data_IF_990949913083
#
_entry.id   IF_990949913083
#
_cell.length_a   1.000
_cell.length_b   1.000
_cell.length_c   1.000
_cell.angle_alpha   90.00
_cell.angle_beta   90.00
_cell.angle_gamma   90.00
#
_symmetry.space_group_name_H-M   'P 1'
#
loop_
_entity.id
_entity.type
_entity.pdbx_description
1 polymer ?
#
# COMPACT_ATOMS: atom_id res chain seq x y z
N UNK A 1 -47.28 -14.56 -44.24
CA UNK A 1 -45.53 -13.98 -44.90
C UNK A 1 -45.03 -14.12 -43.81
N UNK A 2 -43.59 -14.53 -43.84
CA UNK A 2 -42.92 -14.36 -42.76
C UNK A 2 -41.97 -13.26 -43.76
N UNK A 3 -41.28 -12.46 -42.71
CA UNK A 3 -39.94 -11.48 -42.78
C UNK A 3 -38.70 -12.31 -42.86
N UNK A 4 -37.99 -12.08 -43.48
CA UNK A 4 -36.42 -12.84 -43.56
C UNK A 4 -35.60 -11.90 -43.45
N UNK A 5 -34.34 -11.85 -43.05
CA UNK A 5 -33.38 -11.10 -43.44
C UNK A 5 -32.71 -12.13 -44.01
N UNK A 6 -31.67 -11.44 -45.30
CA UNK A 6 -30.42 -12.57 -45.85
C UNK A 6 -29.21 -11.16 -45.67
N UNK A 7 -28.07 -11.87 -45.79
CA UNK A 7 -26.91 -11.16 -45.65
C UNK A 7 -26.66 -10.74 -47.17
N UNK A 8 -26.47 -9.19 -46.80
CA UNK A 8 -25.64 -8.68 -47.91
C UNK A 8 -24.95 -7.70 -48.29
N UNK A 9 -23.55 -8.20 -49.11
CA UNK A 9 -21.97 -7.35 -48.93
C UNK A 9 -22.33 -5.73 -48.70
N UNK A 10 -23.14 -4.86 -48.60
CA UNK A 10 -23.28 -3.71 -48.86
C UNK A 10 -24.44 -3.19 -47.86
N UNK A 11 -23.97 -2.23 -46.89
CA UNK A 11 -25.26 -1.33 -46.60
C UNK A 11 -26.09 -0.74 -47.60
N UNK A 12 -27.37 -0.95 -47.66
CA UNK A 12 -28.61 -0.34 -48.16
C UNK A 12 -29.39 0.59 -47.57
N UNK A 13 -29.02 1.40 -46.32
CA UNK A 13 -29.45 2.42 -45.70
C UNK A 13 -28.54 2.74 -44.60
N UNK A 14 -28.94 3.96 -44.19
CA UNK A 14 -27.81 4.46 -43.53
C UNK A 14 -27.88 3.77 -41.84
N UNK A 15 -27.07 3.93 -41.28
CA UNK A 15 -26.38 3.33 -39.79
C UNK A 15 -26.86 4.53 -38.96
N UNK A 16 -27.63 4.27 -38.07
CA UNK A 16 -28.31 5.25 -37.21
C UNK A 16 -28.58 4.26 -35.83
N UNK A 17 -28.72 3.36 -36.05
CA UNK A 17 -28.67 2.10 -34.49
C UNK A 17 -27.23 1.69 -34.15
N UNK A 18 -27.63 1.39 -32.74
CA UNK A 18 -26.06 0.59 -32.03
C UNK A 18 -26.35 -0.51 -31.36
N UNK A 19 -25.95 -1.57 -31.00
CA UNK A 19 -26.80 -2.94 -30.49
C UNK A 19 -25.10 -3.00 -29.27
N UNK A 20 -25.24 -2.43 -28.12
CA UNK A 20 -24.75 -3.48 -27.05
C UNK A 20 -25.14 -4.35 -26.46
N UNK A 21 -24.66 -5.46 -26.83
CA UNK A 21 -24.61 -7.48 -26.61
C UNK A 21 -24.09 -7.12 -25.04
N UNK A 22 -25.37 -7.04 -24.43
CA UNK A 22 -25.17 -6.87 -22.80
C UNK A 22 -26.68 -7.48 -21.97
N UNK A 23 -26.74 -7.76 -21.01
CA UNK A 23 -27.83 -8.14 -20.31
C UNK A 23 -27.50 -6.71 -18.45
N UNK A 24 -26.38 -6.44 -18.58
CA UNK A 24 -26.10 -5.47 -17.71
C UNK A 24 -25.88 -3.85 -17.99
N UNK A 25 -26.71 -3.14 -17.29
CA UNK A 25 -26.83 -1.52 -17.21
C UNK A 25 -25.20 -0.73 -17.35
N UNK A 26 -24.18 -1.99 -16.05
CA UNK A 26 -22.89 -0.93 -15.92
C UNK A 26 -22.28 -1.26 -17.02
N UNK A 27 -22.29 -2.43 -18.02
CA UNK A 27 -22.00 -2.85 -18.60
C UNK A 27 -22.49 -1.56 -20.15
N UNK A 28 -23.97 -1.54 -20.38
CA UNK A 28 -24.02 -0.04 -21.27
C UNK A 28 -23.09 1.24 -21.11
N UNK A 29 -23.38 1.32 -19.58
CA UNK A 29 -23.20 2.92 -19.21
C UNK A 29 -20.94 3.09 -19.37
N UNK A 30 -20.47 1.99 -19.43
CA UNK A 30 -19.09 1.87 -19.58
C UNK A 30 -18.82 1.99 -21.64
N UNK A 31 -19.69 1.36 -21.87
CA UNK A 31 -19.43 1.43 -23.54
C UNK A 31 -20.16 2.61 -23.95
N UNK A 32 -21.23 3.45 -23.85
CA UNK A 32 -21.63 4.44 -24.01
C UNK A 32 -20.80 5.91 -23.69
N UNK A 33 -19.96 5.30 -22.29
CA UNK A 33 -18.97 6.42 -21.81
C UNK A 33 -17.89 6.24 -23.24
N UNK A 34 -17.08 5.24 -23.32
CA UNK A 34 -16.06 4.48 -23.77
C UNK A 34 -16.24 5.04 -25.57
N UNK A 35 -17.33 5.45 -25.65
CA UNK A 35 -18.06 5.81 -27.36
C UNK A 35 -18.08 7.45 -27.16
N UNK A 36 -18.07 8.15 -26.22
CA UNK A 36 -18.25 9.41 -25.94
C UNK A 36 -19.88 9.73 -26.60
N UNK A 37 -20.60 9.17 -25.98
CA UNK A 37 -21.92 9.13 -26.34
C UNK A 37 -22.25 10.32 -25.57
N UNK A 38 -23.21 11.22 -25.89
CA UNK A 38 -24.54 12.15 -25.25
C UNK A 38 -25.74 11.48 -24.74
N UNK A 39 -26.17 10.49 -23.35
CA UNK A 39 -27.27 10.33 -23.12
C UNK A 39 -28.08 10.97 -23.51
N UNK A 40 -28.38 12.60 -23.42
CA UNK A 40 -29.25 13.12 -23.64
C UNK A 40 -29.70 13.27 -25.10
N UNK A 41 -29.14 13.23 -26.10
CA UNK A 41 -29.62 13.08 -27.23
C UNK A 41 -30.31 12.01 -28.25
N UNK A 42 -29.83 10.68 -27.41
CA UNK A 42 -30.08 9.36 -28.22
C UNK A 42 -31.10 8.52 -27.22
N UNK A 43 -31.57 7.96 -27.71
CA UNK A 43 -32.63 7.23 -27.43
C UNK A 43 -31.84 5.71 -27.00
N UNK A 44 -31.97 5.72 -25.72
CA UNK A 44 -31.80 4.20 -25.39
C UNK A 44 -33.38 3.29 -25.16
N UNK A 45 -32.96 2.15 -25.22
CA UNK A 45 -34.16 0.97 -25.19
C UNK A 45 -33.39 -0.24 -24.71
N UNK A 46 -34.20 -0.97 -24.04
CA UNK A 46 -33.69 -2.59 -23.55
C UNK A 46 -33.99 -3.43 -24.58
N UNK A 47 -33.24 -4.60 -25.27
CA UNK A 47 -34.01 -5.41 -25.77
C UNK A 47 -34.19 -6.27 -25.00
N UNK A 48 -35.43 -7.27 -25.06
CA UNK A 48 -35.50 -8.53 -24.31
C UNK A 48 -34.93 -9.98 -24.85
N UNK A 49 -34.35 -10.51 -24.02
CA UNK A 49 -33.74 -12.14 -24.90
C UNK A 49 -35.12 -12.78 -24.95
N UNK A 50 -34.81 -14.21 -25.75
CA UNK A 50 -35.45 -15.39 -25.88
C UNK A 50 -35.92 -15.57 -24.56
N UNK A 51 -35.23 -15.52 -23.65
CA UNK A 51 -35.44 -16.24 -21.96
C UNK A 51 -36.00 -15.20 -21.32
N UNK A 52 -37.18 -15.61 -20.48
CA UNK A 52 -38.07 -15.00 -19.59
C UNK A 52 -37.02 -14.21 -18.55
N UNK A 53 -37.56 -12.68 -18.40
CA UNK A 53 -36.60 -11.66 -17.12
C UNK A 53 -35.16 -11.79 -17.70
N UNK A 54 -34.68 -12.04 -18.62
CA UNK A 54 -33.27 -11.50 -19.40
C UNK A 54 -33.23 -10.57 -20.65
N UNK A 55 -32.35 -9.96 -20.53
CA UNK A 55 -32.13 -9.03 -21.23
C UNK A 55 -30.81 -9.20 -22.46
N UNK A 56 -31.26 -9.00 -23.74
CA UNK A 56 -30.06 -9.02 -24.61
C UNK A 56 -29.16 -8.32 -24.22
N UNK A 57 -29.95 -6.94 -24.79
CA UNK A 57 -28.78 -5.77 -25.25
C UNK A 57 -29.60 -4.90 -24.35
N UNK A 58 -28.40 -3.46 -24.60
CA UNK A 58 -29.22 -2.25 -25.21
C UNK A 58 -29.53 -1.73 -26.19
N UNK A 59 -30.29 -1.31 -27.12
CA UNK A 59 -30.11 -0.17 -28.58
C UNK A 59 -30.17 0.88 -27.90
N UNK A 60 -29.50 1.96 -29.13
CA UNK A 60 -28.93 2.94 -28.98
C UNK A 60 -29.41 3.64 -30.70
N UNK A 61 -30.57 4.42 -30.39
CA UNK A 61 -30.68 5.56 -31.68
C UNK A 61 -30.60 6.31 -32.13
N UNK A 62 -29.77 7.26 -32.90
CA UNK A 62 -29.13 8.68 -33.05
C UNK A 62 -29.90 8.66 -33.58
N UNK A 63 -30.39 10.41 -33.41
CA UNK A 63 -31.12 11.39 -34.57
C UNK A 63 -29.98 11.50 -35.89
N UNK A 64 -28.56 11.44 -35.84
CA UNK A 64 -27.64 11.45 -36.67
C UNK A 64 -26.73 10.14 -37.63
N UNK A 65 -25.50 10.64 -37.28
CA UNK A 65 -25.05 9.37 -38.18
C UNK A 65 -24.31 8.46 -36.72
N UNK A 66 -24.52 7.30 -36.82
CA UNK A 66 -23.45 7.07 -35.97
C UNK A 66 -22.32 7.20 -35.55
N UNK A 67 -21.21 7.11 -34.81
CA UNK A 67 -19.80 7.30 -34.36
C UNK A 67 -19.47 6.19 -35.36
N UNK A 68 -18.16 6.29 -35.92
CA UNK A 68 -17.33 5.58 -36.49
C UNK A 68 -16.56 4.09 -36.05
N UNK A 69 -16.18 4.65 -34.60
CA UNK A 69 -15.47 3.39 -34.03
C UNK A 69 -16.66 2.77 -33.08
N UNK A 70 -17.27 1.53 -33.22
CA UNK A 70 -18.02 0.72 -32.33
C UNK A 70 -17.20 -0.03 -31.60
N UNK A 71 -16.39 -0.42 -31.80
CA UNK A 71 -15.45 -1.53 -31.21
C UNK A 71 -15.80 -3.23 -31.25
N UNK A 72 -16.62 -3.57 -30.55
CA UNK A 72 -17.39 -4.87 -30.20
C UNK A 72 -18.93 -4.66 -30.62
N UNK A 73 -19.53 -3.73 -30.43
CA UNK A 73 -20.90 -3.51 -30.59
C UNK A 73 -21.72 -3.64 -31.78
N UNK A 74 -22.83 -3.98 -32.18
CA UNK A 74 -23.14 -4.08 -33.61
C UNK A 74 -23.94 -2.98 -34.22
N UNK A 75 -23.68 -2.16 -35.23
CA UNK A 75 -24.06 -1.30 -35.97
C UNK A 75 -25.71 -1.78 -36.74
N UNK A 76 -26.81 -0.66 -36.51
CA UNK A 76 -27.90 -1.03 -37.36
C UNK A 76 -28.18 -0.27 -38.20
N UNK A 77 -28.53 -0.47 -39.51
CA UNK A 77 -29.32 0.19 -40.73
C UNK A 77 -30.49 0.60 -40.22
N UNK A 78 -31.22 1.49 -40.37
CA UNK A 78 -32.66 2.77 -40.41
C UNK A 78 -33.05 2.68 -42.11
N UNK A 79 -34.19 1.92 -41.99
CA UNK A 79 -35.23 1.74 -43.21
C UNK A 79 -36.08 2.48 -42.48
N UNK A 80 -36.89 3.88 -43.30
CA UNK A 80 -38.13 4.75 -43.31
C UNK A 80 -37.95 5.26 -41.84
N UNK A 81 -37.11 5.41 -41.27
CA UNK A 81 -36.89 5.62 -39.46
C UNK A 81 -37.70 4.86 -38.86
N UNK A 82 -38.13 3.65 -38.61
CA UNK A 82 -39.08 3.22 -38.63
C UNK A 82 -38.24 1.33 -37.73
N UNK A 83 -37.86 1.09 -38.86
CA UNK A 83 -37.28 -0.49 -38.61
C UNK A 83 -35.75 -0.09 -38.78
N UNK A 84 -35.16 -1.07 -37.63
CA UNK A 84 -33.80 -1.32 -37.49
C UNK A 84 -33.54 -2.74 -38.04
N UNK A 85 -32.55 -2.93 -38.53
CA UNK A 85 -31.96 -4.20 -39.48
C UNK A 85 -30.54 -4.28 -39.57
N UNK A 86 -29.63 -5.53 -38.90
CA UNK A 86 -28.63 -5.60 -38.87
C UNK A 86 -27.35 -5.07 -40.01
N UNK A 87 -26.10 -4.52 -39.88
CA UNK A 87 -25.41 -4.48 -40.97
C UNK A 87 -25.32 -5.34 -42.20
N UNK A 88 -25.09 -5.23 -43.19
CA UNK A 88 -24.66 -5.85 -44.09
C UNK A 88 -25.73 -7.07 -44.34
N UNK A 89 -27.21 -6.48 -44.10
CA UNK A 89 -28.06 -7.51 -44.74
C UNK A 89 -29.50 -6.44 -45.22
N UNK A 90 -29.92 -7.23 -45.70
CA UNK A 90 -31.47 -6.83 -46.16
C UNK A 90 -32.61 -7.44 -45.97
N UNK A 91 -33.40 -7.37 -46.67
CA UNK A 91 -35.38 -7.97 -45.92
C UNK A 91 -35.67 -8.65 -47.03
N UNK A 92 -36.44 -9.41 -46.85
CA UNK A 92 -36.96 -10.16 -47.83
C UNK A 92 -38.82 -10.29 -47.47
N UNK A 93 -39.78 -10.38 -47.60
CA UNK A 93 -40.02 -9.62 -48.86
C UNK A 93 -39.46 -7.44 -48.80
N UNK A 94 -39.45 -6.80 -49.34
CA UNK A 94 -39.79 -5.58 -49.29
C UNK A 94 -40.79 -5.42 -49.08
N UNK A 95 -40.87 -4.65 -47.76
CA UNK A 95 -42.14 -3.91 -47.16
C UNK A 95 -42.15 -2.64 -47.76
N UNK A 96 -43.47 -1.96 -48.19
CA UNK A 96 -43.46 -0.80 -48.58
C UNK A 96 -43.90 0.13 -47.25
N UNK A 97 -43.74 1.45 -47.50
CA UNK A 97 -43.84 2.17 -46.11
C UNK A 97 -44.86 2.79 -45.63
N UNK A 98 -45.98 2.16 -46.31
CA UNK A 98 -48.12 2.28 -46.07
C UNK A 98 -47.96 1.11 -45.06
N UNK A 99 -46.99 -0.13 -45.08
CA UNK A 99 -47.55 -1.73 -44.43
C UNK A 99 -47.59 -1.48 -43.12
N UNK A 100 -46.16 0.00 -42.86
CA UNK A 100 -45.63 0.42 -41.49
C UNK A 100 -46.85 1.08 -41.14
N UNK A 101 -47.74 1.99 -41.50
CA UNK A 101 -48.62 3.12 -40.90
C UNK A 101 -49.79 2.08 -39.72
N UNK A 102 -49.84 0.89 -39.88
CA UNK A 102 -50.28 0.13 -39.01
C UNK A 102 -50.36 -0.46 -38.01
N UNK A 103 -48.50 -0.44 -38.11
CA UNK A 103 -47.96 -0.72 -37.10
C UNK A 103 -47.93 0.39 -35.47
N UNK A 104 -48.45 0.01 -34.47
CA UNK A 104 -48.66 0.48 -33.49
C UNK A 104 -47.05 0.52 -32.89
N UNK A 105 -46.14 0.62 -33.10
CA UNK A 105 -44.99 0.51 -32.51
C UNK A 105 -44.04 2.12 -33.13
N UNK A 106 -43.25 2.41 -31.81
CA UNK A 106 -41.91 3.69 -33.02
C UNK A 106 -41.26 3.47 -33.39
N UNK A 107 -40.43 2.46 -33.08
CA UNK A 107 -39.51 1.74 -33.39
C UNK A 107 -39.78 -0.26 -33.47
N UNK A 108 -38.99 -0.21 -34.56
CA UNK A 108 -39.04 -1.99 -34.46
C UNK A 108 -37.31 -1.93 -34.99
N UNK A 109 -37.10 -3.28 -34.32
CA UNK A 109 -35.94 -4.19 -34.51
C UNK A 109 -35.87 -5.32 -34.96
N UNK A 110 -34.92 -5.59 -35.82
CA UNK A 110 -35.19 -7.06 -36.18
C UNK A 110 -33.55 -7.91 -36.25
N UNK A 111 -33.35 -8.52 -35.47
CA UNK A 111 -32.06 -9.21 -35.44
C UNK A 111 -32.60 -10.91 -35.72
N UNK A 112 -31.13 -11.23 -36.01
CA UNK A 112 -31.65 -13.81 -36.25
C UNK A 112 -31.52 -13.76 -34.66
N UNK A 113 -30.83 -13.29 -33.85
CA UNK A 113 -30.71 -13.73 -32.73
C UNK A 113 -32.31 -13.60 -32.02
N UNK A 114 -33.08 -12.32 -31.64
CA UNK A 114 -34.14 -12.34 -30.82
C UNK A 114 -35.23 -12.07 -31.82
N UNK A 115 -35.02 -11.90 -32.68
CA UNK A 115 -36.21 -11.98 -33.82
C UNK A 115 -36.82 -10.83 -34.14
N UNK A 116 -38.28 -10.45 -34.01
CA UNK A 116 -38.92 -9.10 -34.25
C UNK A 116 -39.32 -8.52 -33.04
N UNK A 117 -38.75 -7.26 -32.70
CA UNK A 117 -39.17 -6.64 -31.27
C UNK A 117 -39.86 -4.71 -31.59
N UNK A 118 -40.60 -4.85 -30.68
CA UNK A 118 -41.30 -3.68 -30.81
C UNK A 118 -40.77 -2.53 -30.03
N UNK A 119 -40.19 -1.35 -30.03
CA UNK A 119 -39.58 -0.48 -28.98
C UNK A 119 -40.63 0.48 -28.35
N UNK A 120 -41.06 0.23 -27.91
CA UNK A 120 -42.23 1.23 -27.70
C UNK A 120 -41.95 2.22 -26.00
N UNK A 121 -40.73 1.38 -25.27
CA UNK A 121 -40.31 2.12 -23.92
C UNK A 121 -39.22 2.51 -24.16
N UNK A 122 -39.00 3.82 -24.55
CA UNK A 122 -37.69 4.66 -23.85
C UNK A 122 -37.28 4.05 -22.80
N UNK A 123 -35.74 4.33 -22.40
CA UNK A 123 -35.21 4.40 -20.65
C UNK A 123 -34.82 5.60 -20.80
N UNK A 124 -35.79 6.16 -19.59
CA UNK A 124 -35.56 7.93 -19.08
C UNK A 124 -34.07 7.08 -17.94
N UNK A 125 -32.87 7.72 -17.96
CA UNK A 125 -31.79 7.56 -16.60
C UNK A 125 -31.49 8.48 -15.91
N UNK A 126 -32.40 9.73 -16.25
CA UNK A 126 -32.49 10.63 -15.49
C UNK A 126 -33.58 10.03 -14.10
N UNK A 127 -34.60 9.63 -14.49
CA UNK A 127 -35.60 9.03 -13.39
C UNK A 127 -34.90 7.96 -12.67
N UNK A 128 -34.25 6.88 -13.02
CA UNK A 128 -33.56 5.72 -12.70
C UNK A 128 -32.56 6.74 -12.21
N UNK A 129 -31.72 7.19 -11.91
CA UNK A 129 -30.52 7.74 -11.55
C UNK A 129 -30.91 8.46 -10.56
N UNK A 130 -31.98 9.83 -10.30
CA UNK A 130 -31.80 10.06 -9.48
C UNK A 130 -33.33 9.85 -8.45
N UNK A 131 -33.51 8.53 -8.59
CA UNK A 131 -34.68 7.56 -7.74
C UNK A 131 -33.61 6.65 -6.55
N UNK A 132 -32.40 6.40 -7.31
CA UNK A 132 -31.76 5.95 -6.35
C UNK A 132 -31.97 5.52 -4.71
N UNK A 133 -32.68 4.35 -4.39
CA UNK A 133 -33.17 4.84 -3.03
C UNK A 133 -32.11 5.23 -1.81
N UNK A 134 -32.02 6.33 -1.48
CA UNK A 134 -31.00 6.57 0.06
C UNK A 134 -30.84 5.46 0.60
N UNK A 135 -29.58 5.15 0.28
CA UNK A 135 -29.02 3.56 1.27
C UNK A 135 -28.91 4.39 2.96
N UNK A 136 -30.17 4.00 3.57
CA UNK A 136 -30.10 4.04 5.36
C UNK A 136 -29.48 3.14 5.67
N UNK A 137 -28.02 3.07 5.60
CA UNK A 137 -26.64 2.64 6.12
C UNK A 137 -26.61 3.32 7.75
N UNK A 138 -26.97 2.86 8.55
CA UNK A 138 -26.42 3.15 9.83
C UNK A 138 -24.82 3.52 9.69
N UNK A 139 -24.03 4.55 9.09
CA UNK A 139 -22.40 4.92 9.32
C UNK A 139 -22.43 4.45 10.71
N UNK A 140 -21.60 3.33 10.79
CA UNK A 140 -20.73 3.51 12.23
C UNK A 140 -19.50 3.96 12.23
N UNK A 141 -19.40 5.41 12.30
CA UNK A 141 -18.12 6.02 13.09
C UNK A 141 -17.44 5.22 13.83
N UNK A 142 -16.56 4.84 13.87
CA UNK A 142 -15.10 4.85 14.80
C UNK A 142 -15.52 5.10 16.15
N UNK A 143 -15.11 5.01 17.34
CA UNK A 143 -15.17 5.35 18.37
C UNK A 143 -13.40 6.80 18.20
N UNK A 144 -13.58 7.50 18.85
CA UNK A 144 -13.09 8.79 18.59
C UNK A 144 -11.60 7.73 19.57
N UNK A 145 -10.45 7.68 19.03
CA UNK A 145 -9.02 7.19 19.66
C UNK A 145 -8.55 8.39 20.32
N UNK A 146 -7.87 7.54 21.68
CA UNK A 146 -7.76 8.48 22.90
C UNK A 146 -5.99 9.02 21.68
N UNK A 147 -6.32 10.41 22.24
CA UNK A 147 -5.39 11.53 21.89
C UNK A 147 -3.38 11.21 22.27
N UNK A 148 -2.69 10.80 21.32
CA UNK A 148 -1.41 10.39 22.81
C UNK A 148 -0.50 12.47 21.87
N UNK A 149 -0.43 12.55 23.24
CA UNK A 149 0.42 14.47 22.56
C UNK A 149 1.53 13.93 21.62
N UNK A 150 2.08 14.05 20.53
CA UNK A 150 3.51 13.96 20.23
C UNK A 150 4.61 15.06 20.69
N UNK A 151 4.02 16.00 21.08
CA UNK A 151 4.95 16.86 21.76
C UNK A 151 4.36 18.04 22.96
N UNK A 152 5.28 17.70 24.11
CA UNK A 152 4.42 18.04 25.38
C UNK A 152 5.45 19.52 25.17
N UNK A 153 4.74 20.69 24.93
CA UNK A 153 4.98 22.00 25.29
C UNK A 153 5.06 22.65 26.43
N UNK A 154 4.83 22.45 27.36
CA UNK A 154 4.63 22.39 28.96
C UNK A 154 4.68 21.84 29.83
N UNK A 155 4.94 21.60 30.94
CA UNK A 155 4.86 20.68 32.18
C UNK A 155 4.73 21.39 33.48
N UNK A 156 4.04 21.89 34.50
CA UNK A 156 3.92 22.41 35.58
C UNK A 156 4.18 21.34 36.68
N UNK A 157 5.25 21.43 37.75
CA UNK A 157 5.07 20.31 38.20
C UNK A 157 4.44 21.37 39.77
N UNK A 158 3.18 21.45 39.97
CA UNK A 158 2.82 21.24 41.08
C UNK A 158 3.67 21.00 42.31
N UNK A 159 4.70 21.40 42.87
CA UNK A 159 5.45 21.20 44.37
C UNK A 159 4.43 21.08 45.34
N UNK A 160 3.94 20.71 46.06
CA UNK A 160 3.40 21.53 46.99
C UNK A 160 4.73 22.45 48.18
N UNK A 161 4.14 23.68 48.55
CA UNK A 161 5.56 24.75 48.84
C UNK A 161 5.48 24.23 50.55
N UNK A 162 4.30 24.18 51.21
CA UNK A 162 4.55 23.51 52.61
C UNK A 162 5.41 22.23 52.87
N UNK A 163 4.79 21.07 51.98
CA UNK A 163 5.82 20.34 51.77
C UNK A 163 7.40 20.36 51.73
N UNK A 164 7.47 21.26 51.00
CA UNK A 164 8.70 21.68 50.82
C UNK A 164 9.69 22.44 51.67
N UNK A 165 8.88 23.18 52.18
CA UNK A 165 9.47 24.43 53.22
C UNK A 165 9.65 23.11 54.67
N UNK A 166 8.72 22.11 54.83
CA UNK A 166 8.78 21.95 55.62
C UNK A 166 9.81 20.64 55.90
N UNK A 167 10.76 19.75 54.92
CA UNK A 167 11.74 19.53 54.16
C UNK A 167 13.11 20.24 54.55
N UNK A 168 12.89 21.52 53.92
CA UNK A 168 14.00 22.19 54.02
C UNK A 168 14.31 23.25 55.51
N UNK A 169 13.63 23.09 56.13
CA UNK A 169 13.34 23.56 57.25
C UNK A 169 13.91 22.54 58.77
N UNK A 170 13.21 21.40 58.28
CA UNK A 170 14.25 20.18 58.96
C UNK A 170 14.88 19.39 58.07
N UNK A 171 16.43 19.68 57.50
CA UNK A 171 16.86 18.89 56.90
C UNK A 171 17.33 17.93 58.10
N UNK A 172 16.87 16.73 57.95
CA UNK A 172 17.67 15.59 58.81
C UNK A 172 18.78 15.14 58.61
N UNK A 173 19.08 15.55 60.35
CA UNK A 173 20.70 16.13 60.89
C UNK A 173 21.19 14.51 60.35
N UNK A 174 22.21 14.72 60.06
CA UNK A 174 23.37 13.48 59.40
C UNK A 174 23.22 12.13 60.29
N UNK A 175 22.70 12.36 61.50
CA UNK A 175 22.57 11.87 62.93
C UNK A 175 21.45 10.55 62.80
N UNK A 176 20.38 10.75 62.55
CA UNK A 176 18.99 10.47 62.45
C UNK A 176 18.66 9.45 61.53
N UNK A 177 19.25 9.38 60.41
CA UNK A 177 19.18 8.57 59.46
C UNK A 177 19.40 7.29 59.78
N UNK A 178 20.74 7.73 60.35
CA UNK A 178 22.17 6.40 60.87
C UNK A 178 20.78 5.14 61.87
N UNK A 179 19.68 5.59 62.41
CA UNK A 179 19.11 5.45 63.78
C UNK A 179 18.34 4.20 63.07
N UNK A 180 17.68 4.85 61.67
CA UNK A 180 16.92 3.81 61.08
C UNK A 180 17.08 3.19 59.66
N UNK A 181 18.73 2.86 60.06
CA UNK A 181 18.62 1.55 58.51
C UNK A 181 17.76 0.34 58.69
N UNK A 182 17.39 -0.25 57.35
CA UNK A 182 16.88 -1.36 57.10
C UNK A 182 17.55 -2.53 57.24
N UNK A 183 19.27 -2.56 57.70
CA UNK A 183 19.99 -3.62 57.60
C UNK A 183 20.53 -3.22 59.13
N UNK A 184 20.85 -4.08 59.66
CA UNK A 184 22.10 -4.09 60.95
C UNK A 184 23.79 -4.13 60.31
N UNK A 185 24.07 -2.81 61.12
CA UNK A 185 25.71 -2.77 60.85
C UNK A 185 26.65 -3.95 61.32
N UNK A 186 26.35 -4.31 62.42
CA UNK A 186 26.85 -5.15 63.24
C UNK A 186 26.98 -6.53 62.38
N UNK A 187 25.78 -7.35 62.00
CA UNK A 187 25.87 -8.52 61.04
C UNK A 187 26.63 -8.35 59.73
N UNK A 188 26.13 -6.85 59.19
CA UNK A 188 26.90 -6.55 57.98
C UNK A 188 28.58 -6.80 58.35
N UNK A 189 28.89 -6.34 59.13
CA UNK A 189 30.65 -6.61 59.27
C UNK A 189 30.97 -8.09 59.43
N UNK A 190 29.57 -8.97 60.43
CA UNK A 190 30.48 -10.13 60.44
C UNK A 190 29.91 -11.03 59.17
N UNK A 191 29.47 -9.94 57.96
CA UNK A 191 29.37 -11.00 56.63
C UNK A 191 27.92 -11.64 56.26
N UNK A 192 27.12 -11.93 56.97
CA UNK A 192 26.05 -12.49 56.28
C UNK A 192 25.30 -11.77 55.38
N UNK A 193 25.31 -12.60 54.13
CA UNK A 193 25.16 -12.37 53.02
C UNK A 193 23.34 -11.29 52.81
N UNK A 194 22.69 -12.16 53.82
CA UNK A 194 21.09 -11.82 53.75
C UNK A 194 21.16 -9.55 53.68
N UNK A 195 22.02 -9.75 54.65
CA UNK A 195 22.59 -7.83 55.17
C UNK A 195 22.71 -7.11 53.96
N UNK A 196 24.04 -8.13 53.45
CA UNK A 196 24.85 -6.98 52.61
C UNK A 196 24.02 -6.84 51.14
N UNK A 197 22.75 -7.90 50.95
CA UNK A 197 22.18 -7.36 49.72
C UNK A 197 20.84 -6.53 50.04
N UNK A 198 20.33 -6.24 51.42
CA UNK A 198 19.86 -5.23 51.82
C UNK A 198 20.72 -3.91 51.75
N UNK A 199 22.20 -4.07 52.13
CA UNK A 199 22.77 -2.65 52.22
C UNK A 199 23.20 -2.73 50.77
N UNK A 200 23.32 -3.05 49.75
CA UNK A 200 23.53 -3.13 48.37
C UNK A 200 22.23 -2.61 47.43
N UNK A 201 21.21 -2.97 47.80
CA UNK A 201 20.01 -2.15 47.09
C UNK A 201 19.82 -1.19 47.93
N UNK A 202 20.14 -0.88 49.07
CA UNK A 202 19.85 0.43 49.74
C UNK A 202 20.98 1.32 49.36
N UNK A 203 22.37 1.23 49.10
CA UNK A 203 23.16 1.82 48.71
C UNK A 203 22.64 2.22 46.84
N UNK A 204 22.61 1.43 46.35
CA UNK A 204 22.05 1.57 44.86
C UNK A 204 20.61 2.31 44.87
N UNK A 205 19.98 2.82 45.55
CA UNK A 205 19.01 4.05 45.66
C UNK A 205 19.54 4.94 45.87
N UNK A 206 20.31 5.29 46.82
CA UNK A 206 20.74 6.42 47.64
C UNK A 206 22.31 6.61 47.62
N UNK A 207 23.18 6.86 46.18
CA UNK A 207 24.89 6.32 46.54
C UNK A 207 25.61 7.48 47.49
N UNK A 208 24.68 8.36 47.10
CA UNK A 208 25.91 9.62 48.18
C UNK A 208 25.63 9.33 49.90
N UNK A 209 24.74 8.34 50.13
CA UNK A 209 25.43 7.76 51.62
C UNK A 209 26.46 6.58 51.35
N UNK A 210 26.65 5.92 50.32
CA UNK A 210 27.57 4.95 50.59
C UNK A 210 29.05 5.34 50.92
N UNK A 211 29.45 6.76 51.19
CA UNK A 211 30.57 7.25 51.24
C UNK A 211 30.43 7.23 52.94
N UNK A 212 29.20 7.19 53.34
CA UNK A 212 29.57 7.76 54.93
C UNK A 212 29.05 5.91 55.86
N UNK A 213 28.56 4.87 55.04
CA UNK A 213 28.28 3.61 55.15
C UNK A 213 29.43 2.70 54.75
N UNK A 214 30.65 3.29 54.31
CA UNK A 214 31.64 2.38 53.85
C UNK A 214 32.13 1.58 54.70
N UNK A 215 31.99 0.65 54.53
CA UNK A 215 32.96 -0.38 55.71
C UNK A 215 34.23 -0.54 55.37
N UNK A 216 35.08 -0.15 56.45
CA UNK A 216 36.83 -0.22 56.21
C UNK A 216 37.14 -1.77 55.64
N UNK A 217 37.85 -2.13 55.02
CA UNK A 217 38.02 -3.01 54.44
C UNK A 217 39.26 -3.39 56.05
N UNK A 218 39.05 -4.74 56.39
CA UNK A 218 39.79 -5.46 57.54
C UNK A 218 41.03 -5.41 57.07
N UNK A 219 42.35 -4.54 57.42
CA UNK A 219 43.37 -4.31 57.34
C UNK A 219 44.44 -5.46 58.22
N UNK A 220 43.82 -5.87 59.07
CA UNK A 220 44.10 -6.93 60.12
C UNK A 220 43.91 -8.61 59.42
N UNK A 221 44.54 -8.58 58.67
CA UNK A 221 44.78 -9.89 58.02
C UNK A 221 44.21 -11.20 58.30
N UNK A 222 42.83 -11.30 58.44
CA UNK A 222 42.39 -12.81 58.15
C UNK A 222 41.98 -13.15 56.98
N UNK A 223 42.88 -13.68 56.31
CA UNK A 223 43.46 -14.43 55.06
C UNK A 223 42.31 -15.36 54.47
N UNK A 224 41.69 -14.97 53.29
CA UNK A 224 41.28 -15.63 52.32
C UNK A 224 41.88 -14.95 50.99
N UNK A 225 42.85 -15.56 50.88
CA UNK A 225 43.37 -16.44 49.19
C UNK A 225 43.48 -15.37 48.29
N UNK A 226 45.11 -14.89 48.09
CA UNK A 226 45.84 -15.10 46.71
C UNK A 226 46.24 -13.92 46.00
N UNK A 227 46.78 -13.02 46.18
CA UNK A 227 47.85 -11.89 45.23
C UNK A 227 47.26 -11.70 43.68
N UNK A 228 46.88 -10.18 44.19
CA UNK A 228 46.86 -9.31 42.54
C UNK A 228 47.55 -8.48 43.30
N UNK A 229 48.31 -7.47 42.23
CA UNK A 229 48.68 -6.32 42.50
C UNK A 229 48.30 -5.52 41.59
N UNK A 230 47.25 -4.67 42.40
CA UNK A 230 46.49 -3.10 42.00
C UNK A 230 47.13 -2.13 41.96
N UNK A 231 47.55 -1.76 41.50
CA UNK A 231 48.44 -0.48 40.89
C UNK A 231 46.87 0.13 40.67
N UNK A 232 46.81 1.34 42.01
CA UNK A 232 45.65 2.27 41.94
C UNK A 232 46.28 3.27 41.12
N UNK A 233 46.65 3.33 39.77
CA UNK A 233 47.20 4.37 39.20
C UNK A 233 46.35 5.45 38.33
N UNK A 234 45.11 5.54 38.65
CA UNK A 234 44.50 6.24 37.37
C UNK A 234 43.23 6.64 38.43
N UNK A 235 43.08 7.22 39.83
CA UNK A 235 42.10 8.06 40.60
C UNK A 235 43.02 8.76 41.63
N UNK A 236 43.09 9.80 41.32
CA UNK A 236 42.91 10.90 42.47
C UNK A 236 43.99 11.84 42.13
N UNK A 237 43.83 13.24 41.74
CA UNK A 237 45.14 14.57 42.34
C UNK A 237 45.04 14.69 41.37
N UNK A 238 44.51 16.02 41.26
CA UNK A 238 45.10 17.08 40.34
C UNK A 238 46.02 18.11 41.09
N UNK A 239 47.10 18.77 40.75
CA UNK A 239 47.74 19.38 41.47
C UNK A 239 49.78 19.67 41.83
N UNK A 240 49.78 19.65 41.29
CA UNK A 240 51.58 20.49 42.06
C UNK A 240 53.02 20.30 40.94
N UNK A 241 53.44 21.02 40.56
CA UNK A 241 54.81 21.36 40.22
C UNK A 241 55.70 20.50 40.22
N UNK A 242 56.74 20.28 39.55
CA UNK A 242 57.89 21.03 38.93
C UNK A 242 58.88 20.69 38.00
N UNK A 243 59.47 21.32 37.10
CA UNK A 243 60.31 21.31 36.38
C UNK A 243 61.63 20.49 35.79
N UNK A 244 61.89 20.24 34.65
CA UNK A 244 62.99 20.51 33.86
C UNK A 244 62.94 20.05 32.69
N UNK A 245 63.56 20.67 31.76
CA UNK A 245 63.50 20.68 30.54
C UNK A 245 63.70 19.46 29.91
N UNK A 246 63.44 19.06 28.11
CA UNK A 246 64.49 19.21 27.01
C UNK A 246 63.95 18.71 25.82
N UNK A 247 64.14 19.16 24.76
CA UNK A 247 63.31 19.08 23.34
C UNK A 247 63.78 17.61 23.14
N UNK A 248 63.13 17.12 22.31
CA UNK A 248 63.24 16.88 20.89
C UNK A 248 62.13 15.92 20.10
N UNK A 249 61.74 16.29 18.97
CA UNK A 249 61.51 15.71 17.72
C UNK A 249 60.29 14.47 17.97
N UNK A 250 59.19 14.21 17.21
CA UNK A 250 58.49 13.27 16.40
C UNK A 250 59.09 12.83 15.75
N UNK A 251 59.36 11.18 16.09
CA UNK A 251 59.70 10.15 15.13
C UNK A 251 58.11 9.29 14.78
N UNK A 252 58.04 8.86 13.86
CA UNK A 252 56.64 7.97 13.75
C UNK A 252 56.52 6.77 14.61
N UNK A 253 55.55 5.91 15.06
CA UNK A 253 55.54 5.01 15.38
C UNK A 253 55.48 3.94 13.88
N UNK A 254 56.73 2.87 14.82
CA UNK A 254 56.95 2.03 13.13
C UNK A 254 55.41 0.67 13.60
N UNK A 255 54.66 0.31 12.46
CA UNK A 255 53.31 -0.55 12.78
C UNK A 255 53.98 -1.47 11.63
N UNK A 256 53.68 -2.96 12.38
CA UNK A 256 54.32 -3.65 11.64
C UNK A 256 53.51 -4.60 10.91
N UNK A 257 54.16 -5.60 9.82
CA UNK A 257 53.74 -5.74 8.88
C UNK A 257 52.13 -6.19 8.14
N UNK A 258 51.77 -7.36 9.34
CA UNK A 258 50.84 -7.71 9.38
C UNK A 258 49.50 -6.62 9.26
N UNK A 259 49.45 -5.74 10.37
CA UNK A 259 48.56 -4.63 10.60
C UNK A 259 48.45 -3.57 9.40
N UNK A 260 49.46 -3.57 8.53
CA UNK A 260 48.87 -2.91 7.59
C UNK A 260 48.38 -3.76 6.53
N UNK A 261 48.18 -4.80 6.07
CA UNK A 261 47.67 -5.56 5.10
C UNK A 261 46.12 -5.75 5.54
N UNK A 262 46.17 -5.74 7.07
CA UNK A 262 44.58 -5.33 8.18
C UNK A 262 43.51 -4.16 7.71
N UNK A 263 44.69 -3.32 7.36
CA UNK A 263 44.14 -1.73 7.36
C UNK A 263 43.86 -1.56 6.35
N UNK A 264 44.91 -1.98 5.13
CA UNK A 264 43.91 -2.34 3.94
C UNK A 264 42.82 -2.88 3.59
N UNK A 265 42.60 -3.62 4.06
CA UNK A 265 41.44 -4.89 4.02
C UNK A 265 40.51 -4.07 4.20
N UNK A 266 40.40 -3.65 5.37
CA UNK A 266 39.26 -3.23 5.92
C UNK A 266 39.28 -1.60 5.04
N UNK A 267 39.99 -1.04 4.50
CA UNK A 267 39.78 0.19 3.41
C UNK A 267 38.93 -0.54 2.26
N UNK A 268 39.37 -1.63 2.16
CA UNK A 268 38.57 -2.21 0.63
C UNK A 268 37.29 -2.56 0.63
N UNK A 269 37.20 -2.93 2.17
CA UNK A 269 35.73 -3.05 2.23
C UNK A 269 34.53 -2.45 2.43
N UNK A 270 35.40 -1.23 3.14
CA UNK A 270 34.20 0.47 3.24
C UNK A 270 34.39 0.98 1.82
N UNK A 271 35.63 0.41 0.91
CA UNK A 271 35.07 0.98 -0.77
C UNK A 271 33.90 0.48 -1.19
N UNK A 272 34.22 -0.89 -1.29
CA UNK A 272 33.03 -1.87 -2.24
C UNK A 272 31.37 -1.73 -0.86
N UNK A 273 31.11 -1.26 -0.23
CA UNK A 273 30.19 -1.09 0.42
C UNK A 273 29.60 0.53 0.03
N UNK A 274 30.84 1.31 -0.30
CA UNK A 274 30.25 2.81 -0.57
C UNK A 274 30.06 2.69 -2.46
N UNK A 275 30.46 1.55 -3.05
CA UNK A 275 30.37 1.21 -4.28
C UNK A 275 29.22 1.36 -4.64
N UNK A 276 28.65 -0.07 -4.07
CA UNK A 276 27.07 -0.86 -3.58
C UNK A 276 26.15 0.12 -3.58
N UNK A 277 26.54 0.93 -2.46
CA UNK A 277 25.09 1.81 -2.13
C UNK A 277 25.27 3.02 -3.11
N UNK A 278 26.33 3.25 -4.02
CA UNK A 278 26.26 4.58 -4.81
C UNK A 278 25.37 3.81 -6.29
N UNK A 279 26.12 2.77 -6.79
CA UNK A 279 25.32 2.19 -8.06
C UNK A 279 23.84 1.82 -7.77
N UNK A 280 23.30 1.61 -6.66
CA UNK A 280 21.76 1.68 -6.90
C UNK A 280 21.27 3.13 -7.03
N UNK A 281 21.85 4.11 -6.94
CA UNK A 281 21.18 5.26 -7.01
C UNK A 281 21.41 5.83 -8.12
N UNK A 282 21.64 5.52 -9.19
CA UNK A 282 22.22 6.29 -10.30
C UNK A 282 21.33 5.13 -11.86
N UNK A 283 20.26 4.15 -11.44
CA UNK A 283 19.82 3.27 -12.30
C UNK A 283 17.99 4.02 -12.09
N UNK A 284 17.91 4.85 -11.63
CA UNK A 284 16.58 4.76 -11.31
C UNK A 284 16.43 6.60 -12.02
N UNK A 285 16.98 7.08 -12.37
CA UNK A 285 16.62 8.19 -12.96
C UNK A 285 17.07 8.65 -14.59
N UNK A 286 16.70 8.22 -15.31
CA UNK A 286 16.54 8.23 -16.65
C UNK A 286 15.08 7.57 -17.59
N UNK A 287 14.50 8.27 -16.97
CA UNK A 287 12.71 8.09 -18.08
C UNK A 287 12.12 8.80 -17.54
N UNK A 288 12.08 10.17 -17.62
CA UNK A 288 10.98 11.02 -17.86
C UNK A 288 10.93 12.14 -18.79
N UNK A 289 10.53 12.14 -20.24
CA UNK A 289 10.43 12.67 -20.65
C UNK A 289 8.52 13.69 -20.59
N UNK A 290 8.75 14.68 -20.41
CA UNK A 290 7.66 15.97 -19.79
C UNK A 290 7.29 15.98 -21.03
N UNK A 291 6.33 16.57 -21.73
CA UNK A 291 5.43 17.52 -22.22
C UNK A 291 4.00 16.75 -22.73
N UNK A 292 2.96 18.26 -22.10
CA UNK A 292 2.93 19.83 -21.98
C UNK A 292 1.47 19.74 -21.50
N UNK A 293 0.95 20.19 -19.93
CA UNK A 293 -0.03 20.55 -19.66
C UNK A 293 -0.15 22.39 -19.74
N UNK A 294 -0.63 23.32 -19.94
CA UNK A 294 -0.63 24.30 -19.78
C UNK A 294 -1.83 24.49 -18.86
N UNK A 295 -1.86 25.25 -17.63
CA UNK A 295 -2.10 26.38 -16.58
C UNK A 295 -3.50 27.03 -17.22
N UNK A 296 -4.70 26.93 -16.14
CA UNK A 296 -5.36 28.03 -15.81
C UNK A 296 -5.63 27.51 -14.36
N UNK A 297 -5.14 28.41 -13.23
CA UNK A 297 -5.54 28.58 -12.17
C UNK A 297 -6.94 29.35 -11.69
N UNK A 298 -7.04 28.94 -10.32
CA UNK A 298 -7.33 30.16 -9.50
C UNK A 298 -8.60 29.08 -8.34
N UNK A 299 -8.63 29.02 -7.08
CA UNK A 299 -8.00 30.27 -6.33
C UNK A 299 -8.13 28.86 -4.44
N UNK A 300 -7.40 29.70 -3.71
CA UNK A 300 -6.88 29.27 -2.11
C UNK A 300 -7.83 29.19 -1.38
N UNK A 301 -7.80 28.97 0.17
CA UNK A 301 -7.28 27.60 0.67
C UNK A 301 -8.00 27.67 2.30
N UNK A 302 -7.41 27.26 3.26
CA UNK A 302 -6.58 26.47 3.90
C UNK A 302 -6.99 25.64 4.90
N UNK A 303 -6.72 24.17 5.12
CA UNK A 303 -5.56 24.07 6.44
C UNK A 303 -5.42 22.68 6.61
N UNK A 304 -4.29 22.42 7.27
CA UNK A 304 -3.58 21.27 7.83
C UNK A 304 -3.77 20.10 8.44
N UNK A 305 -3.11 19.07 8.12
CA UNK A 305 -2.43 18.24 8.37
C UNK A 305 -3.50 16.83 8.67
N UNK A 306 -2.76 16.02 8.59
CA UNK A 306 -2.59 14.85 9.40
C UNK A 306 -4.08 13.78 9.32
N UNK A 307 -3.77 12.82 8.18
CA UNK A 307 -4.46 11.48 8.22
C UNK A 307 -3.81 10.59 7.59
N UNK A 308 -3.13 9.81 8.61
CA UNK A 308 -2.27 8.32 8.81
C UNK A 308 -3.67 7.63 8.56
N UNK A 309 -4.25 7.15 7.83
CA UNK A 309 -5.73 6.24 7.38
C UNK A 309 -6.23 6.13 6.24
N UNK A 310 -5.97 5.04 5.65
CA UNK A 310 -6.64 4.82 4.37
C UNK A 310 -6.06 4.90 3.01
N UNK A 311 -4.53 4.70 3.04
CA UNK A 311 -4.08 4.05 1.68
C UNK A 311 -4.77 2.70 1.35
N UNK A 312 -5.82 2.55 0.77
CA UNK A 312 -6.19 1.42 0.05
C UNK A 312 -4.72 1.50 -1.09
N UNK A 313 -4.02 0.93 -0.09
CA UNK A 313 -2.84 -0.08 -0.99
C UNK A 313 -3.06 -0.57 -2.14
N UNK A 314 -2.65 -0.27 -3.37
CA UNK A 314 -2.46 -1.19 -4.62
C UNK A 314 -2.13 -2.68 -4.05
N UNK A 315 -3.31 -3.28 -4.27
CA UNK A 315 -4.19 -4.45 -4.17
C UNK A 315 -2.75 -5.81 -3.94
N UNK A 316 -2.04 -5.77 -2.93
CA UNK A 316 -0.85 -6.46 -2.50
C UNK A 316 -0.80 -7.23 -1.28
N UNK A 317 -1.41 -7.85 -0.92
CA UNK A 317 -1.76 -9.45 0.03
C UNK A 317 -0.65 -9.96 0.60
N UNK A 318 -0.12 -9.97 1.78
CA UNK A 318 1.00 -10.88 2.64
C UNK A 318 0.92 -12.16 2.15
N UNK A 319 -0.42 -12.71 1.10
CA UNK A 319 0.19 -13.81 0.34
C UNK A 319 0.62 -13.88 -0.95
N UNK A 320 0.57 -12.50 -1.47
CA UNK A 320 1.19 -12.22 -2.85
C UNK A 320 2.50 -11.43 -2.60
N UNK A 321 2.81 -11.49 -1.09
CA UNK A 321 4.14 -11.34 -1.15
C UNK A 321 5.08 -12.27 -0.97
N UNK A 322 4.57 -13.47 -0.13
CA UNK A 322 4.85 -14.69 0.18
C UNK A 322 4.62 -15.67 -1.17
N UNK A 323 3.41 -15.69 -2.08
CA UNK A 323 3.93 -15.98 -3.23
C UNK A 323 5.42 -15.25 -4.28
N UNK A 324 4.78 -14.02 -4.33
CA UNK A 324 6.20 -13.18 -4.80
C UNK A 324 7.47 -13.83 -4.91
N UNK A 325 8.07 -13.76 -3.64
CA UNK A 325 9.63 -14.13 -2.97
C UNK A 325 9.61 -15.91 -3.32
N UNK A 326 8.78 -16.38 -3.52
CA UNK A 326 8.85 -18.05 -3.96
C UNK A 326 8.69 -18.20 -5.57
N UNK A 327 8.08 -17.58 -6.06
CA UNK A 327 7.55 -17.96 -7.81
C UNK A 327 8.00 -16.63 -8.93
N UNK A 328 8.50 -15.87 -8.20
CA UNK A 328 9.13 -14.26 -8.98
C UNK A 328 10.05 -14.53 -9.72
N UNK A 329 11.45 -15.31 -9.45
CA UNK A 329 12.06 -15.85 -10.08
C UNK A 329 11.80 -16.80 -11.21
N UNK A 330 11.24 -18.00 -11.28
CA UNK A 330 10.83 -18.50 -12.08
C UNK A 330 9.77 -17.85 -12.99
N UNK A 331 8.39 -16.71 -12.49
CA UNK A 331 7.62 -16.02 -13.42
C UNK A 331 9.08 -15.09 -14.68
N UNK A 332 9.82 -14.89 -13.80
CA UNK A 332 10.73 -13.58 -14.67
C UNK A 332 11.52 -14.28 -15.75
N UNK A 333 11.69 -15.53 -15.56
CA UNK A 333 12.26 -16.66 -16.13
C UNK A 333 11.73 -17.40 -17.41
N UNK A 334 10.63 -17.33 -17.02
CA UNK A 334 8.82 -17.81 -17.67
C UNK A 334 9.02 -16.64 -18.89
N UNK A 335 8.68 -15.08 -18.41
CA UNK A 335 8.46 -14.33 -19.12
C UNK A 335 10.04 -14.04 -20.16
N UNK A 336 10.74 -14.30 -19.66
CA UNK A 336 11.81 -13.94 -20.70
C UNK A 336 11.82 -14.92 -21.95
N UNK A 337 11.74 -16.60 -21.41
CA UNK A 337 11.90 -17.91 -22.30
C UNK A 337 10.37 -17.25 -23.39
N UNK A 338 9.83 -17.16 -23.02
CA UNK A 338 8.51 -16.70 -23.99
C UNK A 338 8.56 -15.52 -24.67
N UNK A 339 9.41 -14.28 -24.59
CA UNK A 339 9.59 -13.53 -25.06
C UNK A 339 11.16 -14.21 -26.69
N UNK A 340 11.71 -15.35 -26.06
CA UNK A 340 12.68 -15.63 -27.47
C UNK A 340 12.49 -16.48 -28.06
N UNK A 341 11.16 -17.24 -27.13
CA UNK A 341 10.87 -18.72 -28.45
C UNK A 341 9.20 -18.38 -29.19
N UNK A 342 8.90 -17.09 -28.66
CA UNK A 342 7.32 -16.69 -29.05
C UNK A 342 7.39 -16.72 -31.09
N UNK A 343 8.79 -16.70 -31.47
CA UNK A 343 8.19 -16.73 -32.94
C UNK A 343 8.55 -17.61 -33.83
N UNK A 344 8.50 -19.25 -33.18
CA UNK A 344 8.94 -20.63 -33.74
C UNK A 344 7.25 -21.23 -33.21
N UNK A 345 6.58 -22.03 -34.07
CA UNK A 345 5.01 -22.44 -33.56
C UNK A 345 5.05 -23.61 -32.61
N UNK A 346 6.71 -24.62 -32.74
CA UNK A 346 6.49 -25.12 -31.70
C UNK A 346 7.07 -24.74 -30.01
N UNK A 347 7.95 -23.78 -30.48
CA UNK A 347 8.32 -23.13 -29.36
C UNK A 347 6.43 -22.31 -28.48
N UNK A 348 5.79 -22.26 -29.00
CA UNK A 348 4.66 -21.30 -28.25
C UNK A 348 3.80 -22.63 -27.70
N UNK A 349 3.47 -23.78 -28.39
CA UNK A 349 3.24 -24.94 -27.52
C UNK A 349 3.79 -25.67 -26.25
N UNK A 350 5.04 -25.61 -26.56
CA UNK A 350 5.85 -25.94 -25.51
C UNK A 350 5.95 -25.21 -24.37
N UNK A 351 5.55 -23.65 -24.48
CA UNK A 351 5.49 -22.55 -23.14
C UNK A 351 4.45 -22.09 -23.20
N UNK A 352 2.92 -23.11 -23.77
CA UNK A 352 1.71 -22.95 -22.70
C UNK A 352 1.81 -23.67 -21.81
N UNK A 353 2.50 -25.36 -22.10
CA UNK A 353 2.60 -26.22 -21.36
C UNK A 353 3.17 -25.83 -19.93
N UNK A 354 4.25 -25.19 -20.02
CA UNK A 354 5.09 -24.59 -19.00
C UNK A 354 4.46 -23.54 -18.35
N UNK A 355 3.81 -22.33 -18.18
CA UNK A 355 2.73 -21.40 -18.10
C UNK A 355 2.01 -22.22 -17.47
N UNK A 356 1.22 -23.35 -17.63
CA UNK A 356 0.00 -24.22 -16.89
C UNK A 356 0.24 -24.78 -15.66
N UNK A 357 1.71 -25.37 -16.18
CA UNK A 357 2.12 -26.06 -15.15
C UNK A 357 2.41 -25.11 -13.91
N UNK A 358 2.71 -24.13 -14.36
CA UNK A 358 3.81 -22.58 -13.21
C UNK A 358 1.95 -22.64 -12.75
N UNK A 359 1.13 -21.88 -13.30
CA UNK A 359 -0.19 -21.44 -12.99
C UNK A 359 -0.82 -22.50 -12.09
N UNK A 360 -0.79 -23.67 -11.87
CA UNK A 360 -1.21 -24.81 -11.35
C UNK A 360 -0.60 -24.87 -10.00
N UNK A 361 1.20 -24.78 -9.55
CA UNK A 361 1.88 -24.91 -8.83
C UNK A 361 1.27 -23.45 -8.25
N UNK A 362 1.55 -22.36 -8.79
CA UNK A 362 1.44 -21.08 -7.70
C UNK A 362 -0.06 -21.12 -6.99
N UNK A 363 -1.24 -21.82 -7.88
CA UNK A 363 -2.79 -21.80 -6.92
C UNK A 363 -2.33 -22.94 -5.87
N UNK A 364 -2.12 -24.19 -5.97
CA UNK A 364 -1.58 -24.68 -4.85
C UNK A 364 -0.96 -24.39 -4.00
N UNK A 365 -0.42 -23.86 -4.07
CA UNK A 365 0.54 -23.15 -2.97
C UNK A 365 -0.47 -21.46 -1.97
N UNK A 366 -0.91 -20.82 -3.38
CA UNK A 366 -1.61 -20.30 -2.65
C UNK A 366 -2.94 -20.59 -1.80
N UNK A 367 -3.63 -22.19 -2.06
CA UNK A 367 -4.45 -22.54 -1.44
C UNK A 367 -3.95 -23.40 -0.46
N UNK A 368 -2.34 -23.64 -0.23
CA UNK A 368 -2.42 -24.04 1.03
C UNK A 368 -1.80 -22.95 2.26
N UNK A 369 -1.43 -22.07 1.69
CA UNK A 369 -1.19 -20.12 2.26
C UNK A 369 -2.50 -19.92 3.00
N UNK A 370 -3.69 -20.09 2.50
CA UNK A 370 -4.82 -19.68 2.88
C UNK A 370 -5.36 -20.71 3.64
N UNK A 371 -4.84 -22.48 3.79
CA UNK A 371 -5.31 -23.12 4.83
C UNK A 371 -5.07 -22.99 6.35
N UNK A 372 -3.43 -22.41 6.17
CA UNK A 372 -2.89 -22.24 7.23
C UNK A 372 -2.73 -20.84 8.00
N UNK A 373 -3.55 -19.45 7.43
CA UNK A 373 -4.34 -18.69 8.12
C UNK A 373 -5.58 -18.91 8.39
#
# INVERSE_FOLDING_TARGET
MELKIKPFPKNSYPKRGLLIRSASPLVWFREIESLGIDLNVVQTFAIPSLEPNVLYGCFLIFGGQAPEEIGKNSYFQCFDNQLFIPENTDFYPKINSEDWKNIDAQYIIMHPDFGFVKLNKTIDWVTLLQKSPETKAKLKKPSNSVFIPQKIRSFKVDMNDDELLEQLLNPTTDEDWMKNLPFDMEKLKVGDQAEILKYIEYITKYPERAVYLGIPLDIHSTLRGGFGNFDWGMFGGAGGDKDDGTQNKRSPLKMTGAQKMFAVFLALIVIIIFAFEFGKNHARNEQVSTDLYNESTVEMAPETENNEGLIFQSGFTAIDMKVDSVFGNERRWLVNDYKQTFNTREGKAAMLWKIEEYRAKEKKFRDSLKKCT
#
